data_IF_033382282574
#
_entry.id   IF_033382282574
#
_cell.length_a   1.000
_cell.length_b   1.000
_cell.length_c   1.000
_cell.angle_alpha   90.00
_cell.angle_beta   90.00
_cell.angle_gamma   90.00
#
_symmetry.space_group_name_H-M   'P 1'
#
loop_
_entity.id
_entity.type
_entity.pdbx_description
1 polymer ?
#
# COMPACT_ATOMS: atom_id res chain seq x y z
N UNK A 1 12.73 -44.54 -7.09
CA UNK A 1 13.19 -43.47 -6.38
C UNK A 1 11.83 -42.83 -5.12
N UNK A 2 12.23 -43.29 -3.82
CA UNK A 2 10.94 -43.13 -3.30
C UNK A 2 11.16 -41.79 -2.94
N UNK A 3 9.61 -41.13 -2.82
CA UNK A 3 9.08 -39.66 -2.43
C UNK A 3 9.33 -39.73 -0.96
N UNK A 4 10.26 -38.31 -0.39
CA UNK A 4 9.86 -38.78 1.03
C UNK A 4 8.91 -37.59 1.24
N UNK A 5 7.71 -38.46 1.99
CA UNK A 5 6.88 -38.28 2.62
C UNK A 5 7.14 -36.96 3.34
N UNK A 6 7.07 -35.78 3.35
CA UNK A 6 7.57 -34.13 4.40
C UNK A 6 6.77 -34.52 5.75
N UNK A 7 6.64 -35.39 6.90
CA UNK A 7 6.14 -35.53 7.84
C UNK A 7 4.74 -34.33 7.99
N UNK A 8 3.70 -34.44 7.96
CA UNK A 8 2.67 -33.44 8.67
C UNK A 8 2.86 -32.93 9.37
N UNK A 9 3.16 -33.19 10.72
CA UNK A 9 3.22 -33.25 11.95
C UNK A 9 4.15 -33.77 12.78
N UNK A 10 4.79 -32.69 13.30
CA UNK A 10 6.53 -32.81 13.79
C UNK A 10 6.05 -32.48 15.66
N UNK A 11 7.37 -32.76 16.57
CA UNK A 11 6.71 -32.84 17.81
C UNK A 11 7.02 -31.44 18.67
N UNK A 12 6.98 -31.40 19.87
CA UNK A 12 6.81 -30.06 20.43
C UNK A 12 8.11 -29.46 20.40
N UNK A 13 9.23 -30.03 20.63
CA UNK A 13 10.42 -29.23 20.23
C UNK A 13 11.15 -28.83 19.15
N UNK A 14 10.98 -29.52 18.45
CA UNK A 14 11.24 -29.30 16.52
C UNK A 14 10.25 -28.01 16.48
N UNK A 15 9.04 -28.02 16.38
CA UNK A 15 8.12 -26.69 16.15
C UNK A 15 8.64 -25.48 17.19
N UNK A 16 9.18 -25.69 18.30
CA UNK A 16 9.55 -24.18 19.26
C UNK A 16 10.97 -24.02 18.54
N UNK A 17 11.94 -24.92 17.69
CA UNK A 17 12.95 -24.83 17.58
C UNK A 17 12.68 -24.05 16.35
N UNK A 18 11.98 -24.82 15.59
CA UNK A 18 11.53 -24.12 14.14
C UNK A 18 11.13 -22.32 14.18
N UNK A 19 10.45 -22.28 15.32
CA UNK A 19 9.64 -20.97 15.64
C UNK A 19 10.51 -19.87 16.19
N UNK A 20 11.88 -20.43 16.95
CA UNK A 20 12.44 -19.45 18.37
C UNK A 20 11.68 -19.21 19.21
N UNK A 21 11.22 -20.16 19.55
CA UNK A 21 9.67 -19.64 20.65
C UNK A 21 9.85 -20.88 22.05
N UNK A 22 9.73 -20.03 23.12
CA UNK A 22 9.37 -20.33 24.64
C UNK A 22 7.77 -21.60 24.32
N UNK A 23 7.78 -22.47 25.02
CA UNK A 23 6.72 -23.44 25.26
C UNK A 23 5.74 -22.76 25.09
N UNK A 24 5.36 -21.56 26.29
CA UNK A 24 4.13 -20.87 26.47
C UNK A 24 3.79 -20.44 25.50
N UNK A 25 4.46 -20.22 24.48
CA UNK A 25 4.11 -19.06 23.35
C UNK A 25 3.57 -19.94 22.08
N UNK A 26 4.12 -21.28 22.07
CA UNK A 26 3.63 -22.46 21.47
C UNK A 26 2.34 -23.04 21.84
N UNK A 27 1.86 -23.04 22.55
CA UNK A 27 0.81 -23.34 23.69
C UNK A 27 -0.19 -22.00 23.53
N UNK A 28 0.29 -20.85 23.28
CA UNK A 28 -0.67 -19.37 23.29
C UNK A 28 -1.13 -19.52 21.38
N UNK A 29 -0.30 -20.44 20.67
CA UNK A 29 -0.61 -20.31 19.14
C UNK A 29 -1.66 -21.50 19.01
N UNK A 30 -1.63 -22.29 19.72
CA UNK A 30 -2.70 -23.40 19.62
C UNK A 30 -3.83 -23.08 20.53
N UNK A 31 -3.86 -22.16 21.43
CA UNK A 31 -5.41 -22.28 22.09
C UNK A 31 -5.98 -20.89 21.49
N UNK A 32 -5.00 -20.29 20.55
CA UNK A 32 -5.51 -19.33 19.67
C UNK A 32 -5.96 -19.71 18.17
N UNK A 33 -6.21 -21.08 18.13
CA UNK A 33 -6.10 -21.79 16.79
C UNK A 33 -5.49 -21.38 15.38
N UNK A 34 -4.21 -21.26 16.08
CA UNK A 34 -2.95 -20.56 14.50
C UNK A 34 -2.56 -22.16 14.41
N UNK A 35 -2.27 -22.80 15.32
CA UNK A 35 -1.59 -24.14 15.17
C UNK A 35 -2.09 -25.12 15.58
N UNK A 36 -2.49 -26.24 14.44
CA UNK A 36 -3.32 -27.33 14.90
C UNK A 36 -2.18 -28.47 15.49
N UNK A 37 -3.24 -28.89 16.47
CA UNK A 37 -2.59 -29.72 17.16
C UNK A 37 -3.03 -31.32 17.39
N UNK A 38 -2.63 -32.73 17.61
CA UNK A 38 -3.26 -34.16 17.66
C UNK A 38 -2.20 -34.61 18.79
N UNK A 39 -2.82 -35.68 19.25
CA UNK A 39 -2.08 -36.62 20.02
C UNK A 39 -1.15 -37.32 18.97
N UNK A 40 0.30 -38.02 19.59
CA UNK A 40 0.80 -39.35 19.00
C UNK A 40 0.71 -39.86 19.09
N UNK A 41 0.45 -41.01 17.39
CA UNK A 41 -0.08 -42.37 17.98
C UNK A 41 0.57 -43.23 18.49
N UNK A 42 2.21 -42.71 18.79
CA UNK A 42 3.11 -43.67 19.43
C UNK A 42 3.18 -43.44 20.87
N UNK A 43 2.43 -42.33 21.43
CA UNK A 43 2.82 -41.83 22.64
C UNK A 43 1.59 -41.10 23.19
N UNK A 44 0.08 -41.63 24.08
CA UNK A 44 -0.51 -40.55 24.39
C UNK A 44 -0.19 -39.27 25.02
N UNK A 45 0.72 -39.50 25.67
CA UNK A 45 1.55 -38.48 26.50
C UNK A 45 1.94 -37.08 25.93
N UNK A 46 2.61 -37.29 24.41
CA UNK A 46 2.93 -36.29 23.15
C UNK A 46 1.81 -35.93 22.92
N UNK A 47 1.92 -34.49 22.22
CA UNK A 47 1.24 -33.67 21.38
C UNK A 47 1.99 -33.68 20.39
N UNK A 48 1.67 -33.87 18.50
CA UNK A 48 1.91 -33.32 17.48
C UNK A 48 1.28 -31.95 17.21
N UNK A 49 2.45 -31.67 16.31
CA UNK A 49 1.74 -29.90 15.76
C UNK A 49 1.88 -29.68 13.88
N UNK A 50 1.08 -29.38 13.44
CA UNK A 50 1.22 -29.57 12.04
C UNK A 50 1.67 -28.46 11.46
N UNK A 51 3.04 -29.27 10.52
CA UNK A 51 3.94 -28.66 10.05
C UNK A 51 3.81 -27.41 9.72
N UNK A 52 3.11 -27.28 8.38
CA UNK A 52 2.60 -26.39 7.36
C UNK A 52 1.91 -25.03 8.57
N UNK A 53 1.76 -25.45 9.49
CA UNK A 53 1.13 -24.01 10.36
C UNK A 53 1.82 -23.29 10.81
N UNK A 54 3.08 -23.90 11.54
CA UNK A 54 4.59 -23.61 11.92
C UNK A 54 5.13 -23.23 10.64
N UNK A 55 5.60 -23.97 9.71
CA UNK A 55 6.01 -22.80 8.91
C UNK A 55 5.54 -21.63 7.84
N UNK A 56 4.25 -21.16 8.05
CA UNK A 56 3.52 -20.27 7.89
C UNK A 56 3.47 -19.03 9.08
N UNK A 57 3.56 -19.50 10.21
CA UNK A 57 4.12 -18.57 11.26
C UNK A 57 5.87 -18.23 11.18
N UNK A 58 6.40 -19.05 10.97
CA UNK A 58 8.17 -18.83 10.75
C UNK A 58 8.05 -17.37 9.38
N UNK A 59 7.42 -17.83 8.55
CA UNK A 59 7.83 -17.03 7.34
C UNK A 59 6.87 -15.65 7.66
N UNK A 60 5.73 -15.35 8.44
CA UNK A 60 5.12 -14.19 8.91
C UNK A 60 5.96 -13.82 10.10
N UNK A 61 6.73 -14.36 10.79
CA UNK A 61 7.68 -13.78 11.49
C UNK A 61 8.87 -13.01 10.99
N UNK A 62 9.11 -13.48 10.07
CA UNK A 62 10.35 -13.49 8.71
C UNK A 62 9.78 -12.14 8.26
N UNK A 63 9.04 -12.43 7.73
CA UNK A 63 8.45 -10.80 6.75
C UNK A 63 8.23 -9.72 7.66
N UNK A 64 8.12 -9.96 9.04
CA UNK A 64 7.43 -8.81 9.99
C UNK A 64 8.86 -8.35 10.42
N UNK A 65 9.92 -8.89 10.72
CA UNK A 65 11.12 -8.81 10.97
C UNK A 65 12.03 -7.37 9.70
N UNK A 66 11.97 -8.44 8.32
CA UNK A 66 12.27 -7.80 7.41
C UNK A 66 11.75 -6.17 7.07
N UNK A 67 10.60 -5.98 7.51
CA UNK A 67 9.47 -4.66 7.18
C UNK A 67 10.10 -3.93 8.62
N UNK A 68 10.21 -4.35 9.83
CA UNK A 68 10.80 -3.63 11.36
C UNK A 68 12.20 -3.31 10.92
N UNK A 69 13.20 -4.21 10.26
CA UNK A 69 14.48 -3.59 9.82
C UNK A 69 14.87 -2.73 8.86
N UNK A 70 14.18 -3.23 8.13
CA UNK A 70 13.96 -1.56 7.56
C UNK A 70 13.47 -0.17 7.88
N UNK A 71 12.08 -0.46 8.63
CA UNK A 71 11.79 0.66 9.68
C UNK A 71 12.75 1.60 10.23
N UNK A 72 13.65 0.69 10.78
CA UNK A 72 14.07 0.76 11.92
C UNK A 72 15.47 1.43 11.29
N UNK A 73 16.57 1.04 10.40
CA UNK A 73 17.35 1.23 9.48
C UNK A 73 17.29 3.04 8.72
N UNK A 74 15.65 3.07 8.88
CA UNK A 74 15.45 4.65 8.06
C UNK A 74 15.24 5.19 8.85
N UNK A 75 14.89 4.80 10.54
CA UNK A 75 15.01 6.10 11.14
C UNK A 75 16.69 6.52 12.18
N UNK A 76 17.32 5.41 11.62
CA UNK A 76 18.99 5.60 11.94
C UNK A 76 19.34 6.35 11.29
N UNK A 77 19.64 8.25 11.54
CA UNK A 77 20.17 9.35 10.68
C UNK A 77 20.81 8.83 9.27
N UNK A 78 20.44 8.96 8.58
CA UNK A 78 20.99 8.68 7.24
C UNK A 78 19.40 8.69 6.02
N UNK A 79 19.71 9.34 5.12
CA UNK A 79 18.93 8.98 3.80
C UNK A 79 18.53 7.51 3.81
N UNK A 80 16.74 7.47 3.79
CA UNK A 80 16.23 6.13 3.99
C UNK A 80 16.95 5.82 2.08
N UNK A 81 17.98 5.05 2.15
CA UNK A 81 18.15 4.04 0.61
C UNK A 81 17.29 2.77 0.77
N UNK A 82 16.38 2.96 0.48
CA UNK A 82 15.13 1.75 -0.31
C UNK A 82 14.74 1.90 -1.50
N UNK A 83 15.32 0.70 -2.22
CA UNK A 83 15.59 0.69 -3.37
C UNK A 83 14.39 0.29 -4.02
N UNK A 84 13.83 1.23 -5.01
CA UNK A 84 12.71 1.60 -5.74
C UNK A 84 13.02 1.20 -7.58
N UNK A 85 11.93 0.69 -7.75
CA UNK A 85 12.00 0.99 -9.60
C UNK A 85 10.71 1.97 -10.15
N UNK A 86 10.21 3.00 -9.17
CA UNK A 86 9.51 3.48 -9.44
C UNK A 86 10.19 4.89 -10.34
N UNK A 87 10.37 5.48 -9.39
CA UNK A 87 11.11 6.69 -10.46
C UNK A 87 12.73 7.00 -10.07
N UNK A 88 13.40 7.97 -10.52
CA UNK A 88 14.65 8.20 -10.82
C UNK A 88 14.67 9.61 -11.08
N UNK A 89 15.50 9.84 -10.58
CA UNK A 89 16.79 11.24 -10.87
C UNK A 89 17.70 11.08 -11.32
N UNK A 90 18.17 11.66 -12.94
CA UNK A 90 19.25 11.26 -13.28
C UNK A 90 20.01 12.55 -14.14
N UNK A 91 20.51 12.73 -14.21
CA UNK A 91 21.09 14.30 -14.50
C UNK A 91 20.34 15.81 -14.42
N UNK A 92 19.58 15.87 -13.89
CA UNK A 92 18.46 16.74 -13.49
C UNK A 92 17.41 16.12 -13.81
N UNK A 93 17.19 15.01 -15.06
CA UNK A 93 15.55 14.57 -15.36
C UNK A 93 15.11 13.78 -14.46
N UNK A 94 14.09 13.75 -14.49
CA UNK A 94 12.59 12.99 -13.89
C UNK A 94 12.39 12.00 -14.66
N UNK A 95 12.69 10.69 -13.83
CA UNK A 95 12.16 9.09 -15.01
C UNK A 95 11.35 8.69 -14.33
N UNK A 96 9.65 7.97 -14.54
CA UNK A 96 8.87 7.53 -14.20
C UNK A 96 8.83 6.01 -14.65
N UNK A 97 9.38 4.88 -14.16
CA UNK A 97 10.06 3.33 -14.86
C UNK A 97 10.49 3.73 -16.02
N UNK A 98 11.67 4.45 -15.47
CA UNK A 98 12.37 4.84 -17.18
C UNK A 98 11.52 6.06 -18.50
N UNK A 99 10.80 6.38 -17.96
CA UNK A 99 9.94 7.12 -19.35
C UNK A 99 10.38 8.18 -18.88
N UNK A 100 11.06 9.40 -19.66
CA UNK A 100 10.87 10.81 -19.13
C UNK A 100 9.62 11.73 -18.71
N UNK A 101 9.35 12.16 -17.66
CA UNK A 101 8.47 13.28 -16.94
C UNK A 101 7.56 13.90 -17.72
N UNK A 102 8.61 14.74 -18.46
CA UNK A 102 8.37 15.84 -19.67
C UNK A 102 7.93 15.30 -20.62
N UNK A 103 8.62 14.36 -21.15
CA UNK A 103 7.88 13.46 -22.17
C UNK A 103 6.49 13.17 -22.38
N UNK A 104 6.13 12.83 -20.64
CA UNK A 104 4.98 12.31 -20.84
C UNK A 104 3.77 13.21 -20.22
N UNK A 105 4.66 14.04 -20.07
CA UNK A 105 3.64 15.43 -19.72
C UNK A 105 2.92 16.09 -21.09
N UNK A 106 3.53 15.84 -22.25
CA UNK A 106 3.31 16.17 -23.57
C UNK A 106 2.13 16.00 -23.79
N UNK A 107 1.57 14.44 -23.32
CA UNK A 107 0.09 13.49 -23.77
C UNK A 107 -0.41 12.60 -23.07
N UNK A 108 0.03 12.40 -21.78
CA UNK A 108 0.06 11.73 -20.72
C UNK A 108 -1.31 12.18 -19.78
N UNK A 109 -2.06 11.51 -18.88
CA UNK A 109 -3.18 12.35 -17.95
C UNK A 109 -2.15 11.01 -16.46
N UNK A 110 -2.75 12.10 -15.84
CA UNK A 110 -2.28 11.43 -14.06
C UNK A 110 -2.66 9.80 -14.04
N UNK A 111 -4.30 9.79 -14.93
CA UNK A 111 -4.41 8.14 -14.70
C UNK A 111 -3.97 7.00 -15.33
N UNK A 112 -3.45 7.27 -16.92
CA UNK A 112 -2.05 6.91 -17.29
C UNK A 112 -0.74 6.72 -16.29
N UNK A 113 -0.02 8.22 -15.74
CA UNK A 113 1.12 8.09 -15.18
C UNK A 113 0.73 7.31 -13.70
N UNK A 114 -0.20 7.02 -13.75
CA UNK A 114 -0.56 6.58 -12.04
C UNK A 114 -0.62 4.99 -12.28
N UNK A 115 -1.18 4.48 -13.26
CA UNK A 115 -1.07 2.93 -13.94
C UNK A 115 0.36 3.45 -14.17
N UNK A 116 1.09 3.70 -14.88
CA UNK A 116 2.88 3.44 -15.12
C UNK A 116 3.45 3.48 -14.08
N UNK A 117 3.18 3.98 -12.79
CA UNK A 117 4.03 4.04 -11.64
C UNK A 117 3.78 2.68 -10.89
N UNK A 118 2.46 2.36 -10.92
CA UNK A 118 1.87 0.84 -10.11
C UNK A 118 2.31 -0.24 -11.21
N UNK A 119 3.16 -0.57 -12.26
CA UNK A 119 3.88 -1.16 -13.49
C UNK A 119 2.68 -1.76 -14.06
N UNK A 120 1.87 -0.95 -14.53
CA UNK A 120 1.15 -1.15 -15.73
C UNK A 120 -0.04 -2.40 -15.04
N UNK A 121 -0.67 -2.47 -13.93
CA UNK A 121 -1.38 -3.27 -13.43
C UNK A 121 -3.00 -2.32 -13.01
N UNK A 122 -4.01 -3.14 -13.44
CA UNK A 122 -5.52 -2.55 -13.41
C UNK A 122 -5.96 -1.79 -14.26
N UNK A 123 -6.91 -1.67 -14.63
CA UNK A 123 -8.08 -1.33 -15.11
C UNK A 123 -8.57 0.29 -14.87
N UNK A 124 -8.90 1.42 -15.02
CA UNK A 124 -9.18 2.77 -14.98
C UNK A 124 -10.68 2.14 -14.76
N UNK A 125 -11.08 1.36 -13.78
CA UNK A 125 -12.54 1.22 -13.05
C UNK A 125 -12.95 2.94 -12.50
N UNK A 126 -13.38 3.30 -13.05
CA UNK A 126 -14.28 4.30 -12.72
C UNK A 126 -15.46 3.76 -11.86
N UNK A 127 -15.27 3.80 -10.68
CA UNK A 127 -16.39 3.39 -9.55
C UNK A 127 -17.51 4.41 -9.90
N UNK A 128 -18.82 4.26 -10.18
CA UNK A 128 -20.19 5.04 -10.19
C UNK A 128 -20.42 5.25 -9.11
N UNK A 129 -19.91 4.73 -7.87
CA UNK A 129 -20.79 5.11 -6.54
C UNK A 129 -19.67 5.35 -5.65
N UNK A 130 -19.42 6.84 -5.50
CA UNK A 130 -18.48 7.29 -4.86
C UNK A 130 -19.18 8.18 -3.82
N UNK A 131 -18.60 8.11 -2.64
CA UNK A 131 -19.12 9.03 -1.06
C UNK A 131 -19.37 10.39 -1.67
N UNK A 132 -20.25 11.68 -1.37
CA UNK A 132 -20.13 12.34 -1.71
C UNK A 132 -18.70 13.23 -0.80
N UNK A 133 -18.04 14.34 -1.27
CA UNK A 133 -17.12 14.88 -0.75
C UNK A 133 -17.86 15.33 0.70
N UNK A 134 -16.59 15.29 1.79
CA UNK A 134 -16.93 16.04 2.98
C UNK A 134 -17.07 17.31 3.16
N UNK A 135 -17.47 18.36 3.90
CA UNK A 135 -17.64 19.57 4.31
C UNK A 135 -16.28 20.09 4.61
N UNK A 136 -16.12 20.97 4.52
CA UNK A 136 -14.59 21.66 4.86
C UNK A 136 -14.53 22.98 4.44
N UNK A 137 -14.13 23.83 4.81
CA UNK A 137 -13.36 25.16 4.81
C UNK A 137 -12.77 25.26 3.41
N UNK A 138 -11.84 24.53 3.13
CA UNK A 138 -11.09 24.57 2.25
C UNK A 138 -10.77 23.36 1.73
N UNK A 139 -9.98 23.14 0.11
CA UNK A 139 -9.96 21.68 -0.72
C UNK A 139 -8.81 20.98 0.43
N UNK A 140 -7.61 21.15 1.04
CA UNK A 140 -6.76 20.82 2.16
C UNK A 140 -7.91 20.07 3.22
N UNK A 141 -8.49 21.08 3.90
CA UNK A 141 -9.33 20.23 5.34
C UNK A 141 -9.85 19.45 4.46
N UNK A 142 -11.33 19.57 3.51
CA UNK A 142 -11.40 18.71 2.34
C UNK A 142 -10.87 17.07 1.91
N UNK A 143 -9.68 17.01 1.58
CA UNK A 143 -8.64 15.79 1.93
C UNK A 143 -8.25 15.17 2.44
N UNK A 144 -8.20 15.47 3.96
CA UNK A 144 -8.04 15.70 5.47
C UNK A 144 -9.41 14.00 5.58
N UNK A 145 -10.02 15.12 6.18
CA UNK A 145 -11.70 14.26 5.87
C UNK A 145 -11.67 13.15 5.18
N UNK A 146 -11.55 13.23 3.96
CA UNK A 146 -11.80 11.98 3.21
C UNK A 146 -11.08 10.91 3.16
N UNK A 147 -9.59 11.34 3.61
CA UNK A 147 -8.29 9.81 3.76
C UNK A 147 -9.11 9.30 4.93
N UNK A 148 -9.22 10.17 5.75
CA UNK A 148 -9.61 10.24 7.70
C UNK A 148 -10.91 8.93 7.95
N UNK A 149 -12.06 9.60 6.97
CA UNK A 149 -13.51 9.15 7.00
C UNK A 149 -12.96 7.37 6.31
N UNK A 150 -11.84 7.47 5.05
CA UNK A 150 -11.73 6.23 4.88
C UNK A 150 -10.97 5.28 5.23
N UNK A 151 -10.00 5.90 6.11
CA UNK A 151 -8.83 4.80 7.14
C UNK A 151 -9.60 3.72 8.15
N UNK A 152 -10.61 4.36 8.25
CA UNK A 152 -11.79 4.39 9.47
C UNK A 152 -11.77 3.14 9.37
N UNK A 153 -12.60 3.06 8.07
CA UNK A 153 -13.39 1.89 7.49
C UNK A 153 -12.83 1.11 6.31
N UNK A 154 -11.24 0.94 5.64
CA UNK A 154 -11.03 0.54 4.53
C UNK A 154 -9.81 -0.63 5.39
N UNK A 155 -10.10 -1.44 4.88
CA UNK A 155 -9.45 -3.18 4.92
C UNK A 155 -8.16 -2.97 4.93
N UNK A 156 -7.11 -3.47 6.08
CA UNK A 156 -5.52 -3.64 6.02
C UNK A 156 -5.33 -4.03 4.10
N UNK A 157 -4.20 -3.75 4.32
CA UNK A 157 -3.86 -3.37 2.61
C UNK A 157 -2.91 -5.02 2.54
N UNK A 158 -2.74 -5.28 3.59
CA UNK A 158 -1.51 -6.80 4.35
C UNK A 158 -2.39 -8.09 3.35
N UNK A 159 -1.83 -8.50 2.76
CA UNK A 159 -2.55 -10.27 2.22
C UNK A 159 -3.59 -9.91 0.76
N UNK A 160 -3.82 -8.76 0.58
CA UNK A 160 -4.63 -8.65 -0.28
C UNK A 160 -4.04 -8.91 -2.00
N UNK A 161 -4.50 -9.24 -3.17
CA UNK A 161 -4.29 -9.47 -3.99
C UNK A 161 -3.78 -8.52 -5.06
N UNK A 162 -2.56 -7.88 -5.46
CA UNK A 162 -2.32 -6.55 -6.19
C UNK A 162 -3.52 -5.85 -7.38
N UNK A 163 -4.46 -6.63 -8.13
CA UNK A 163 -5.28 -6.16 -8.55
C UNK A 163 -6.43 -5.57 -7.63
N UNK A 164 -6.30 -5.84 -6.77
CA UNK A 164 -7.64 -5.39 -5.70
C UNK A 164 -7.00 -4.06 -5.19
N UNK A 165 -5.69 -4.12 -4.57
CA UNK A 165 -5.23 -3.09 -4.39
C UNK A 165 -4.90 -2.05 -5.60
N UNK A 166 -4.99 -2.38 -6.95
CA UNK A 166 -4.51 -1.22 -7.71
C UNK A 166 -5.90 -0.64 -7.94
N UNK A 167 -7.22 -1.32 -8.16
CA UNK A 167 -8.80 -0.65 -7.81
C UNK A 167 -8.80 0.02 -6.98
N UNK A 168 -8.34 -0.02 -5.78
CA UNK A 168 -8.52 0.71 -4.89
C UNK A 168 -8.01 1.87 -4.39
N UNK A 169 -7.01 1.61 -5.17
CA UNK A 169 -6.06 2.48 -5.34
C UNK A 169 -6.41 3.87 -6.39
N UNK A 170 -6.94 3.27 -7.72
CA UNK A 170 -7.82 3.91 -8.47
C UNK A 170 -8.97 4.33 -7.72
N UNK A 171 -9.75 3.89 -7.41
CA UNK A 171 -10.93 4.58 -6.74
C UNK A 171 -10.88 5.50 -5.44
N UNK A 172 -9.16 5.79 -4.77
CA UNK A 172 -8.72 6.72 -4.00
C UNK A 172 -8.81 7.66 -4.13
N UNK A 173 -8.05 7.94 -5.38
CA UNK A 173 -7.53 8.60 -6.23
C UNK A 173 -8.83 9.37 -6.66
N UNK A 174 -9.77 9.13 -6.90
CA UNK A 174 -11.03 9.59 -7.66
C UNK A 174 -12.06 10.39 -6.30
N UNK A 175 -11.57 9.54 -5.57
CA UNK A 175 -12.17 10.37 -4.16
C UNK A 175 -11.47 11.48 -3.78
N UNK A 176 -9.90 11.42 -3.71
CA UNK A 176 -9.54 12.09 -3.23
C UNK A 176 -9.80 13.60 -4.16
N UNK A 177 -9.72 13.21 -5.52
CA UNK A 177 -10.33 14.45 -6.49
C UNK A 177 -11.87 14.83 -6.33
N UNK A 178 -12.65 14.36 -6.05
CA UNK A 178 -13.83 14.53 -5.49
C UNK A 178 -13.64 15.97 -4.07
N UNK A 179 -12.82 15.27 -3.31
CA UNK A 179 -12.87 15.89 -2.10
C UNK A 179 -12.10 17.27 -2.33
N UNK A 180 -11.02 17.55 -3.30
CA UNK A 180 -10.24 18.65 -3.41
C UNK A 180 -10.98 19.63 -4.63
N UNK A 181 -12.25 18.88 -5.20
CA UNK A 181 -12.46 19.57 -6.16
C UNK A 181 -14.23 20.12 -5.41
N UNK A 182 -14.50 19.41 -4.41
CA UNK A 182 -15.67 19.62 -3.56
C UNK A 182 -17.00 19.24 -4.13
N UNK A 183 -16.80 18.46 -5.21
CA UNK A 183 -18.08 17.93 -5.94
C UNK A 183 -18.10 16.70 -6.71
N UNK A 184 -18.75 15.73 -6.99
CA UNK A 184 -18.50 14.79 -7.54
C UNK A 184 -18.25 15.19 -9.13
N UNK A 185 -17.22 14.47 -9.62
CA UNK A 185 -17.04 14.72 -10.88
C UNK A 185 -17.11 13.76 -12.23
N UNK A 186 -17.20 13.56 -13.30
CA UNK A 186 -17.14 12.72 -14.33
C UNK A 186 -15.90 13.34 -15.31
N UNK A 187 -15.77 12.15 -15.76
CA UNK A 187 -14.29 12.15 -16.88
C UNK A 187 -12.92 12.21 -16.34
N UNK A 188 -12.14 12.62 -16.95
CA UNK A 188 -10.68 12.80 -16.52
C UNK A 188 -10.11 14.06 -15.42
N UNK A 189 -9.50 13.55 -14.50
CA UNK A 189 -8.80 14.67 -13.38
C UNK A 189 -8.89 15.83 -13.44
N UNK A 190 -8.16 15.80 -14.70
CA UNK A 190 -7.45 17.50 -14.92
C UNK A 190 -8.88 18.23 -15.37
N UNK A 191 -9.51 17.62 -16.01
CA UNK A 191 -11.25 18.22 -16.87
C UNK A 191 -11.70 18.41 -15.43
N UNK A 192 -12.04 17.74 -14.21
CA UNK A 192 -12.89 17.71 -12.67
C UNK A 192 -12.19 19.52 -11.97
N UNK A 193 -10.58 18.77 -12.27
CA UNK A 193 -10.48 19.65 -11.05
C UNK A 193 -10.01 21.23 -12.00
N UNK A 194 -10.01 21.55 -13.22
CA UNK A 194 -9.86 22.46 -14.20
C UNK A 194 -11.54 23.30 -13.91
N UNK A 195 -12.62 22.43 -14.18
CA UNK A 195 -13.90 23.02 -13.91
C UNK A 195 -14.22 23.64 -12.04
N UNK A 196 -13.18 22.91 -11.83
CA UNK A 196 -13.79 23.31 -10.12
C UNK A 196 -13.17 24.65 -9.54
N UNK A 197 -11.43 24.94 -10.51
CA UNK A 197 -11.18 25.90 -10.42
C UNK A 197 -11.28 26.91 -10.91
N UNK A 198 -12.06 27.11 -12.26
CA UNK A 198 -12.48 28.37 -12.66
C UNK A 198 -12.12 28.70 -14.27
N UNK A 199 -11.27 27.41 -14.77
CA UNK A 199 -10.81 27.28 -15.45
C UNK A 199 -10.86 26.60 -17.09
N UNK A 200 -12.44 25.62 -16.60
CA UNK A 200 -13.23 25.01 -17.39
C UNK A 200 -12.88 23.90 -18.09
N UNK A 201 -13.54 22.96 -18.46
CA UNK A 201 -12.84 21.67 -19.45
C UNK A 201 -11.96 21.82 -20.69
N UNK A 202 -11.38 21.05 -20.93
CA UNK A 202 -10.69 20.85 -21.93
C UNK A 202 -10.06 21.73 -22.91
N UNK A 203 -10.19 23.32 -22.42
CA UNK A 203 -9.09 23.97 -22.36
C UNK A 203 -7.86 24.44 -22.31
N UNK A 204 -6.81 25.42 -22.93
CA UNK A 204 -5.53 25.57 -22.23
C UNK A 204 -5.45 25.32 -20.74
N UNK A 205 -6.28 25.66 -19.65
CA UNK A 205 -5.88 25.83 -18.33
C UNK A 205 -6.06 24.67 -18.21
N UNK A 206 -7.02 23.75 -18.54
CA UNK A 206 -7.47 21.92 -18.29
C UNK A 206 -6.11 21.25 -18.81
N UNK A 207 -5.11 21.35 -19.66
CA UNK A 207 -3.88 21.24 -20.33
C UNK A 207 -3.01 21.29 -19.14
N UNK A 208 -2.81 22.56 -18.77
CA UNK A 208 -1.75 23.07 -17.90
C UNK A 208 -2.23 21.94 -16.54
N UNK A 209 -2.89 21.80 -16.04
CA UNK A 209 -3.45 21.41 -14.85
C UNK A 209 -2.82 20.22 -14.99
N UNK A 210 -3.37 19.17 -16.45
CA UNK A 210 -2.67 18.06 -16.78
C UNK A 210 -1.27 17.84 -16.72
N UNK A 211 -1.09 18.24 -17.04
CA UNK A 211 0.97 18.79 -17.43
C UNK A 211 1.30 18.04 -15.79
N UNK A 212 0.67 19.15 -15.24
CA UNK A 212 1.25 20.06 -13.96
C UNK A 212 1.33 18.50 -13.13
N UNK A 213 0.20 17.65 -12.99
CA UNK A 213 -0.26 16.33 -12.26
C UNK A 213 0.60 15.51 -12.99
N UNK A 214 0.73 15.38 -14.21
CA UNK A 214 1.46 14.36 -14.42
C UNK A 214 3.47 14.73 -14.39
N UNK A 215 3.92 15.94 -13.96
CA UNK A 215 5.08 16.37 -13.42
C UNK A 215 5.15 16.23 -11.63
N UNK A 216 4.22 16.33 -11.58
CA UNK A 216 4.49 15.84 -9.82
C UNK A 216 3.52 14.47 -9.18
N UNK A 217 3.44 13.75 -10.39
CA UNK A 217 2.77 12.32 -10.07
C UNK A 217 3.90 11.46 -9.12
N UNK A 218 5.14 11.56 -8.75
CA UNK A 218 6.17 10.88 -8.27
C UNK A 218 7.29 12.04 -7.81
N UNK A 219 8.25 11.79 -6.67
CA UNK A 219 9.43 12.27 -6.48
C UNK A 219 10.45 11.79 -5.89
N UNK A 220 10.46 10.42 -6.14
CA UNK A 220 11.26 9.49 -5.42
C UNK A 220 10.80 9.52 -3.92
N UNK A 221 12.01 9.12 -3.09
CA UNK A 221 11.80 8.95 -2.17
C UNK A 221 11.60 10.56 -0.94
N UNK A 222 10.77 11.29 -1.00
CA UNK A 222 10.23 12.20 -0.65
C UNK A 222 9.37 12.15 1.09
N UNK A 223 9.59 13.01 2.14
CA UNK A 223 9.22 12.76 3.36
C UNK A 223 8.28 12.39 3.22
N UNK A 224 7.26 12.72 2.37
CA UNK A 224 5.58 12.11 2.21
C UNK A 224 5.64 10.61 1.82
N UNK A 225 6.11 10.52 0.76
CA UNK A 225 6.41 9.21 0.43
C UNK A 225 6.98 8.07 1.29
N UNK A 226 7.90 8.55 1.86
CA UNK A 226 8.34 7.91 3.24
C UNK A 226 7.73 7.52 4.47
N UNK A 227 6.48 8.18 5.09
CA UNK A 227 5.84 8.75 5.99
C UNK A 227 4.22 7.45 5.26
N UNK A 228 4.38 7.94 4.03
CA UNK A 228 3.47 6.65 3.90
C UNK A 228 3.44 4.89 3.65
N UNK A 229 5.00 5.40 2.72
CA UNK A 229 5.59 3.75 3.29
C UNK A 229 5.84 3.42 4.54
N UNK A 230 5.80 4.05 5.69
CA UNK A 230 5.85 2.95 7.20
C UNK A 230 4.48 2.93 7.17
N UNK A 231 3.93 3.73 7.41
CA UNK A 231 2.89 3.21 7.06
C UNK A 231 1.88 2.17 6.53
N UNK A 232 2.14 2.26 5.59
CA UNK A 232 1.80 0.59 4.51
C UNK A 232 2.92 -0.35 5.31
N UNK A 233 3.92 -0.89 6.05
CA UNK A 233 4.76 -1.22 6.73
C UNK A 233 4.16 -2.21 7.81
N UNK A 234 3.29 -1.42 8.14
CA UNK A 234 2.59 -2.22 9.52
C UNK A 234 1.17 -2.88 9.11
N UNK A 235 1.20 -2.68 7.54
CA UNK A 235 0.13 -3.07 7.22
C UNK A 235 -1.24 -2.60 7.30
N UNK A 236 -1.45 -1.18 7.18
CA UNK A 236 -2.54 -0.12 6.90
C UNK A 236 -3.00 -0.40 6.18
N UNK A 237 -4.16 -0.07 5.91
CA UNK A 237 -5.06 0.67 4.51
C UNK A 237 -4.49 1.53 3.63
N UNK A 238 -4.57 1.39 2.13
CA UNK A 238 -3.85 2.25 1.00
C UNK A 238 -4.14 3.71 1.88
N UNK A 239 -6.23 3.93 2.34
CA UNK A 239 -6.14 5.36 2.96
C UNK A 239 -5.89 5.93 4.20
N UNK A 240 -5.08 5.15 4.71
CA UNK A 240 -4.39 5.27 6.17
C UNK A 240 -3.25 5.90 5.55
N UNK A 241 -2.36 4.91 5.25
CA UNK A 241 -1.41 5.22 4.17
C UNK A 241 -0.90 6.37 3.62
N UNK A 242 -2.20 6.90 2.48
CA UNK A 242 -2.46 8.40 2.16
C UNK A 242 -2.63 9.20 3.13
N UNK A 243 -2.97 9.33 4.05
CA UNK A 243 -3.48 10.34 4.98
C UNK A 243 -2.01 10.34 5.56
N UNK A 244 -1.31 9.35 6.02
CA UNK A 244 0.08 9.14 6.61
C UNK A 244 0.76 10.54 5.87
N UNK A 245 1.17 10.59 4.48
CA UNK A 245 1.77 10.83 3.67
C UNK A 245 0.92 12.66 3.22
N UNK A 246 -0.36 12.74 3.30
CA UNK A 246 -0.91 13.93 2.93
C UNK A 246 -0.40 14.96 4.32
N UNK A 247 -0.66 14.34 5.80
CA UNK A 247 0.11 14.93 6.87
C UNK A 247 1.16 15.41 6.62
N UNK A 248 2.45 14.45 5.67
CA UNK A 248 3.79 14.98 6.46
C UNK A 248 3.72 16.13 5.04
N UNK A 249 3.09 15.65 4.44
CA UNK A 249 3.32 17.18 3.09
C UNK A 249 2.49 18.42 3.19
N UNK A 250 1.66 18.22 4.31
CA UNK A 250 1.38 19.59 4.88
C UNK A 250 2.15 20.25 5.52
N UNK A 251 3.22 19.80 5.97
CA UNK A 251 4.12 20.93 6.92
C UNK A 251 5.40 21.21 6.27
#
# INVERSE_FOLDING_TARGET
MPQTRVSDWIGADEARERLGVRPQTLYAYVSRGRVQTRIDPGDPRRSLYRAADITALVQRKTRSRKASEVAAGAIAWGEPVLVSAITTISQGRLFYRGRDAVELAETETLESVARLLRGGHGAALKRTDRPRPPEGDDMTARAFLALAARAGVDAPALGRHPLALAVEAATLLDVLTDAIAGEVGGGAIHNRLALAWGLGPGGPGADLVRRVLVLLADHELNPSAFAARVAASTGASLSAAALAGLATLSG
#
